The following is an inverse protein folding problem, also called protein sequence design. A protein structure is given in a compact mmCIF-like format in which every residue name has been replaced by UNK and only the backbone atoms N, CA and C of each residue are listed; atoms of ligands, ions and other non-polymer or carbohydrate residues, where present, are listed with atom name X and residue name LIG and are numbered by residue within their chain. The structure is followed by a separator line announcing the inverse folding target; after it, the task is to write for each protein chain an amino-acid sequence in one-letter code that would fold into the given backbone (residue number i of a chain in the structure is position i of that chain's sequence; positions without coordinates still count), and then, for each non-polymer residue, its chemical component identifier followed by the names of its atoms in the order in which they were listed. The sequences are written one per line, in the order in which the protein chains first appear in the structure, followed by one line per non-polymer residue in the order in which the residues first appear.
data_IF_767536338483
#
_entry.id   IF_767536338483
#
_cell.length_a   1.000
_cell.length_b   1.000
_cell.length_c   1.000
_cell.angle_alpha   90.00
_cell.angle_beta   90.00
_cell.angle_gamma   90.00
#
_symmetry.space_group_name_H-M   'P 1'
#
loop_
_entity.id
_entity.type
_entity.pdbx_description
1 polymer ?
#
# COMPACT_ATOMS: atom_id res chain seq x y z
N UNK A 1 -32.22 43.64 43.68
CA UNK A 1 -31.35 44.23 42.80
C UNK A 1 -30.96 43.75 41.16
N UNK A 2 -31.66 44.95 40.66
CA UNK A 2 -30.64 44.93 39.03
C UNK A 2 -31.33 43.97 38.50
N UNK A 3 -32.12 43.58 37.33
CA UNK A 3 -32.30 44.55 36.27
C UNK A 3 -31.58 44.44 34.83
N UNK A 4 -32.40 43.82 33.62
CA UNK A 4 -32.42 44.00 32.06
C UNK A 4 -31.01 43.40 31.54
N UNK A 5 -31.24 42.40 30.34
CA UNK A 5 -31.82 43.09 29.11
C UNK A 5 -32.78 41.94 27.93
N UNK A 6 -33.85 43.08 27.89
CA UNK A 6 -34.35 42.23 26.58
C UNK A 6 -33.60 42.40 25.14
N UNK A 7 -33.76 42.15 24.18
CA UNK A 7 -33.49 42.46 22.89
C UNK A 7 -33.70 41.49 21.57
N UNK A 8 -34.85 41.41 21.34
CA UNK A 8 -35.07 40.53 19.69
C UNK A 8 -34.60 41.32 18.66
N UNK A 9 -33.92 40.27 17.75
CA UNK A 9 -33.77 41.03 16.37
C UNK A 9 -34.41 40.10 15.52
N UNK A 10 -34.75 39.93 14.41
CA UNK A 10 -35.95 39.48 13.87
C UNK A 10 -35.16 39.00 12.42
N UNK A 11 -35.07 37.40 11.58
CA UNK A 11 -35.26 36.98 10.29
C UNK A 11 -34.97 37.97 9.70
N UNK A 12 -34.14 37.37 8.15
CA UNK A 12 -34.35 35.74 7.58
C UNK A 12 -33.49 35.14 6.90
N UNK A 13 -33.81 34.02 6.40
CA UNK A 13 -33.32 33.18 5.40
C UNK A 13 -32.67 33.92 4.26
N UNK A 14 -31.19 33.43 3.86
CA UNK A 14 -30.65 33.65 2.46
C UNK A 14 -31.05 32.28 1.82
N UNK A 15 -32.56 32.91 0.97
CA UNK A 15 -32.57 31.76 -0.14
C UNK A 15 -31.26 31.06 -0.60
N UNK A 16 -31.05 29.64 -0.49
CA UNK A 16 -30.01 29.02 -1.57
C UNK A 16 -30.55 28.93 -3.01
N UNK A 17 -30.56 30.31 -3.22
CA UNK A 17 -30.55 30.74 -4.88
C UNK A 17 -30.02 29.28 -5.67
N UNK A 18 -30.88 28.28 -6.40
CA UNK A 18 -30.73 27.84 -7.32
C UNK A 18 -30.36 28.43 -8.33
N UNK A 19 -28.62 28.72 -8.45
CA UNK A 19 -28.41 28.92 -10.12
C UNK A 19 -28.06 28.14 -10.38
N UNK A 20 -29.00 27.59 -11.59
CA UNK A 20 -28.82 27.12 -12.78
C UNK A 20 -27.95 27.78 -13.50
N UNK A 21 -26.77 27.71 -13.83
CA UNK A 21 -25.36 28.49 -14.23
C UNK A 21 -24.39 27.74 -14.71
N UNK A 22 -24.29 26.47 -16.04
CA UNK A 22 -23.45 26.01 -16.32
C UNK A 22 -24.14 24.22 -16.84
N UNK A 23 -24.69 23.91 -17.68
CA UNK A 23 -24.77 22.58 -18.14
C UNK A 23 -23.08 22.22 -18.21
N UNK A 24 -23.11 21.06 -17.58
CA UNK A 24 -22.29 20.15 -18.34
C UNK A 24 -22.51 19.50 -19.35
N UNK A 25 -21.43 19.49 -20.59
CA UNK A 25 -21.73 18.57 -21.45
C UNK A 25 -22.21 16.76 -21.17
N UNK A 26 -23.04 17.12 -20.39
CA UNK A 26 -23.42 15.58 -19.80
C UNK A 26 -24.03 14.64 -21.04
N UNK A 27 -23.07 14.09 -21.86
CA UNK A 27 -22.89 13.06 -22.22
C UNK A 27 -24.50 12.39 -21.95
N UNK A 28 -25.95 12.51 -23.00
CA UNK A 28 -27.12 12.16 -22.35
C UNK A 28 -27.14 10.45 -22.54
N UNK A 29 -26.29 9.89 -22.27
CA UNK A 29 -26.69 8.21 -22.39
C UNK A 29 -25.79 7.78 -21.01
N UNK A 30 -27.30 7.44 -19.80
CA UNK A 30 -26.64 6.79 -18.79
C UNK A 30 -25.57 5.66 -18.79
N UNK A 31 -25.52 4.98 -19.66
CA UNK A 31 -25.19 3.80 -19.98
C UNK A 31 -23.21 3.95 -20.04
N UNK A 32 -23.27 4.74 -21.22
CA UNK A 32 -21.45 5.66 -21.27
C UNK A 32 -21.17 6.43 -20.19
N UNK A 33 -21.41 7.11 -19.12
CA UNK A 33 -21.73 7.48 -17.65
C UNK A 33 -21.25 6.34 -16.47
N UNK A 34 -21.86 5.76 -16.96
CA UNK A 34 -21.75 4.36 -16.06
C UNK A 34 -20.56 3.38 -16.32
N UNK A 35 -20.23 3.13 -18.04
CA UNK A 35 -18.91 2.92 -18.73
C UNK A 35 -17.47 3.74 -17.86
N UNK A 36 -17.85 4.77 -18.25
CA UNK A 36 -16.94 5.80 -18.16
C UNK A 36 -16.14 5.64 -16.16
N UNK A 37 -17.67 5.36 -15.37
CA UNK A 37 -16.96 5.19 -13.73
C UNK A 37 -16.84 3.62 -13.47
N UNK A 38 -16.79 3.10 -14.72
CA UNK A 38 -16.88 1.24 -14.41
C UNK A 38 -14.84 1.11 -14.97
N UNK A 39 -14.81 1.99 -15.97
CA UNK A 39 -13.07 2.20 -16.24
C UNK A 39 -12.21 2.84 -15.43
N UNK A 40 -12.65 4.35 -14.47
CA UNK A 40 -12.18 5.17 -13.98
C UNK A 40 -11.77 4.03 -12.77
N UNK A 41 -12.87 3.12 -12.14
CA UNK A 41 -12.47 2.83 -11.19
C UNK A 41 -11.75 0.93 -11.57
N UNK A 42 -11.31 0.41 -11.98
CA UNK A 42 -10.73 -0.37 -12.85
C UNK A 42 -9.46 0.00 -13.16
N UNK A 43 -9.48 1.10 -13.13
CA UNK A 43 -7.83 1.71 -13.54
C UNK A 43 -7.11 2.11 -12.07
N UNK A 44 -8.33 2.71 -11.46
CA UNK A 44 -7.52 3.07 -10.15
C UNK A 44 -7.73 1.40 -9.59
N UNK A 45 -8.36 0.57 -9.78
CA UNK A 45 -7.73 -0.71 -9.11
C UNK A 45 -6.62 -1.28 -9.27
N UNK A 46 -6.45 -1.19 -10.61
CA UNK A 46 -4.86 -1.81 -11.05
C UNK A 46 -3.95 -0.60 -10.82
N UNK A 47 -3.88 0.51 -10.52
CA UNK A 47 -2.59 1.08 -9.81
C UNK A 47 -2.81 0.60 -8.52
N UNK A 48 -3.55 0.59 -7.61
CA UNK A 48 -3.15 0.29 -6.26
C UNK A 48 -2.81 -1.43 -6.10
N UNK A 49 -3.15 -2.08 -7.14
CA UNK A 49 -2.54 -3.63 -7.49
C UNK A 49 -0.73 -3.40 -7.85
N UNK A 50 -0.63 -2.52 -8.73
CA UNK A 50 0.96 -2.48 -9.29
C UNK A 50 1.61 -1.61 -7.97
N UNK A 51 0.98 -1.07 -7.21
CA UNK A 51 2.05 -0.56 -5.92
C UNK A 51 2.10 -1.34 -4.80
N UNK A 52 0.75 -2.36 -4.71
CA UNK A 52 1.10 -3.16 -3.90
C UNK A 52 1.88 -3.96 -3.89
N UNK A 53 2.19 -4.58 -5.61
CA UNK A 53 2.96 -5.58 -6.17
C UNK A 53 4.88 -5.43 -5.94
N UNK A 54 4.85 -3.67 -6.08
CA UNK A 54 6.06 -3.50 -5.78
C UNK A 54 6.46 -3.63 -3.96
N UNK A 55 5.53 -3.54 -3.97
CA UNK A 55 5.94 -2.81 -2.36
C UNK A 55 6.03 -4.25 -1.58
N UNK A 56 4.98 -5.51 -2.28
CA UNK A 56 5.52 -6.35 -1.88
C UNK A 56 7.01 -7.36 -2.41
N UNK A 57 7.10 -7.67 -3.10
CA UNK A 57 8.46 -7.15 -4.12
C UNK A 57 10.10 -7.00 -3.48
N UNK A 58 10.14 -5.10 -2.97
CA UNK A 58 10.63 -4.90 -2.12
C UNK A 58 10.57 -5.41 -0.52
N UNK A 59 9.96 -5.84 -0.21
CA UNK A 59 9.56 -6.41 1.22
C UNK A 59 10.79 -8.20 1.15
N UNK A 60 10.19 -8.80 0.15
CA UNK A 60 10.62 -10.05 -0.01
C UNK A 60 12.25 -9.79 -0.20
N UNK A 61 13.18 -8.70 -1.38
CA UNK A 61 13.77 -8.55 -1.10
C UNK A 61 15.00 -8.27 0.22
N UNK A 62 13.90 -7.37 1.04
CA UNK A 62 14.78 -7.09 2.63
C UNK A 62 14.77 -8.31 3.00
N UNK A 63 13.80 -8.81 3.24
CA UNK A 63 13.53 -10.30 3.55
C UNK A 63 15.16 -11.74 3.46
N UNK A 64 14.78 -11.75 1.76
CA UNK A 64 16.06 -12.49 1.37
C UNK A 64 17.58 -11.80 2.11
N UNK A 65 17.89 -10.39 1.81
CA UNK A 65 18.96 -9.73 1.78
C UNK A 65 19.15 -9.86 3.58
N UNK A 66 18.27 -9.93 4.62
CA UNK A 66 18.41 -9.60 5.92
C UNK A 66 18.87 -11.70 5.79
N UNK A 67 18.05 -12.63 5.58
CA UNK A 67 18.55 -14.14 5.51
C UNK A 67 20.17 -14.02 5.26
N UNK A 68 20.12 -13.83 4.19
CA UNK A 68 21.85 -14.03 3.52
C UNK A 68 22.41 -13.46 4.65
N UNK A 69 22.34 -12.04 5.02
CA UNK A 69 23.06 -11.48 6.02
C UNK A 69 22.93 -12.11 7.47
N UNK A 70 21.97 -12.69 7.78
CA UNK A 70 22.18 -13.31 8.88
C UNK A 70 22.85 -14.50 9.21
N UNK A 71 23.07 -15.70 8.00
CA UNK A 71 24.01 -16.44 7.95
C UNK A 71 25.53 -16.01 8.06
N UNK A 72 25.31 -14.83 6.93
CA UNK A 72 27.32 -14.26 7.46
C UNK A 72 27.51 -14.18 8.59
N UNK A 73 26.55 -13.20 9.23
CA UNK A 73 26.37 -12.57 10.99
C UNK A 73 26.84 -14.09 11.61
N UNK A 74 26.11 -14.91 11.51
CA UNK A 74 26.23 -16.09 12.05
C UNK A 74 27.55 -16.65 12.43
N UNK A 75 28.07 -17.07 10.68
CA UNK A 75 29.51 -17.43 10.43
C UNK A 75 30.55 -16.49 11.37
N UNK A 76 30.31 -14.96 11.34
CA UNK A 76 31.20 -14.31 11.65
C UNK A 76 31.25 -14.60 13.28
N UNK A 77 30.15 -14.40 13.82
CA UNK A 77 29.90 -14.86 15.30
C UNK A 77 30.49 -16.56 15.75
N UNK A 78 30.56 -17.04 14.88
CA UNK A 78 31.19 -18.65 14.95
C UNK A 78 32.88 -18.48 15.10
N UNK A 79 33.39 -17.34 13.90
CA UNK A 79 34.79 -17.40 13.51
C UNK A 79 35.33 -16.16 15.41
N UNK A 80 34.59 -15.13 15.70
CA UNK A 80 35.17 -14.23 16.89
C UNK A 80 34.89 -15.09 17.91
N UNK A 81 33.99 -16.03 18.36
CA UNK A 81 33.82 -17.10 18.82
C UNK A 81 35.52 -17.78 19.59
N UNK A 82 35.62 -18.57 18.06
CA UNK A 82 36.62 -19.08 18.10
C UNK A 82 38.20 -18.48 18.24
N UNK A 83 37.92 -17.20 18.09
CA UNK A 83 39.59 -16.57 18.65
C UNK A 83 38.60 -15.21 18.82
N UNK A 84 40.13 -14.66 19.30
CA UNK A 84 39.68 -12.95 20.49
C UNK A 84 39.62 -12.26 19.73
N UNK A 85 39.76 -12.22 18.46
CA UNK A 85 39.76 -10.76 17.05
C UNK A 85 38.61 -10.19 17.14
N UNK A 86 37.86 -9.25 17.47
CA UNK A 86 37.01 -8.62 17.17
C UNK A 86 36.82 -8.53 15.35
N UNK A 87 35.45 -8.74 15.01
CA UNK A 87 35.29 -8.52 13.32
C UNK A 87 35.18 -7.14 12.96
N UNK A 88 35.18 -6.75 11.77
CA UNK A 88 34.75 -5.57 11.36
C UNK A 88 33.55 -5.80 10.49
N UNK A 89 31.83 -5.50 10.25
CA UNK A 89 31.18 -5.64 9.04
C UNK A 89 31.92 -5.66 8.21
N UNK A 90 31.23 -5.84 7.23
CA UNK A 90 31.45 -5.97 5.45
C UNK A 90 30.77 -4.49 5.18
N UNK A 91 30.63 -4.12 4.32
CA UNK A 91 30.53 -2.43 3.62
C UNK A 91 28.88 -2.53 3.21
N UNK A 92 28.73 -3.68 2.52
CA UNK A 92 27.10 -4.23 2.27
C UNK A 92 26.25 -4.30 3.57
N UNK A 93 26.88 -5.17 4.18
CA UNK A 93 26.12 -5.62 5.93
C UNK A 93 25.69 -4.49 6.58
N UNK A 94 26.78 -3.19 6.64
CA UNK A 94 27.24 -1.92 7.24
C UNK A 94 26.01 -0.83 7.13
N UNK A 95 25.86 -0.98 5.94
CA UNK A 95 24.97 -0.29 4.82
C UNK A 95 23.81 -0.94 5.12
N UNK A 96 23.07 -2.06 5.07
CA UNK A 96 21.63 -2.78 5.02
C UNK A 96 21.12 -2.58 6.64
N UNK A 97 22.33 -2.43 7.39
CA UNK A 97 21.73 -2.44 9.21
C UNK A 97 21.64 -1.10 9.19
N UNK A 98 22.49 -0.25 8.92
CA UNK A 98 21.97 1.13 9.08
C UNK A 98 20.95 1.87 8.60
N UNK A 99 20.30 1.02 7.24
CA UNK A 99 19.23 1.59 6.22
C UNK A 99 18.09 1.03 6.96
N UNK A 100 17.64 -0.12 7.71
CA UNK A 100 16.91 -0.69 8.51
C UNK A 100 16.98 -0.26 9.85
N UNK A 101 17.68 0.78 10.04
CA UNK A 101 17.99 1.23 11.36
C UNK A 101 17.79 0.05 12.66
N UNK A 102 18.79 -1.05 12.44
CA UNK A 102 19.05 -2.54 13.18
C UNK A 102 20.28 -1.42 13.95
N UNK A 103 21.43 -1.09 13.88
CA UNK A 103 22.33 -0.75 14.40
C UNK A 103 22.61 1.00 13.80
N UNK A 104 23.16 1.73 14.84
CA UNK A 104 23.63 2.98 14.45
C UNK A 104 24.62 3.15 13.41
N UNK A 105 24.85 4.10 13.56
CA UNK A 105 25.77 4.27 11.80
C UNK A 105 27.54 4.27 12.99
N UNK A 106 27.64 5.23 13.75
CA UNK A 106 28.68 4.91 14.60
C UNK A 106 28.81 3.65 15.14
N UNK A 107 28.06 2.65 15.45
CA UNK A 107 28.38 1.43 16.37
C UNK A 107 28.65 0.14 15.24
N UNK A 108 28.15 0.46 13.77
CA UNK A 108 28.26 -0.17 12.79
C UNK A 108 29.63 0.10 12.41
N UNK A 109 30.74 0.70 12.46
CA UNK A 109 32.07 1.26 12.12
C UNK A 109 33.09 0.40 13.44
N UNK A 110 32.46 0.01 13.93
CA UNK A 110 33.16 -0.22 15.38
C UNK A 110 33.23 -1.80 15.01
N UNK A 111 34.29 -2.38 15.62
CA UNK A 111 34.76 -3.42 15.54
C UNK A 111 33.77 -4.69 16.55
N UNK A 112 33.05 -5.77 15.82
CA UNK A 112 32.01 -6.48 17.02
C UNK A 112 32.46 -7.47 17.56
N UNK A 113 32.29 -8.29 18.77
CA UNK A 113 32.24 -9.19 18.95
C UNK A 113 31.61 -10.39 18.86
N UNK A 114 31.80 -11.60 19.30
CA UNK A 114 30.71 -12.41 19.45
C UNK A 114 29.60 -12.31 20.24
N UNK A 115 29.23 -11.26 20.83
CA UNK A 115 27.78 -11.53 21.52
C UNK A 115 27.01 -10.26 20.85
N UNK A 116 27.69 -9.07 20.39
CA UNK A 116 26.92 -8.40 19.48
C UNK A 116 26.79 -9.13 17.90
N UNK A 117 27.45 -9.80 17.39
CA UNK A 117 27.28 -10.38 16.52
C UNK A 117 25.86 -11.56 16.21
N UNK A 118 26.38 -12.12 17.66
CA UNK A 118 24.69 -13.17 17.66
C UNK A 118 23.45 -11.95 18.01
N UNK A 119 23.93 -10.74 18.81
CA UNK A 119 22.23 -10.06 18.72
C UNK A 119 21.86 -9.66 17.26
N UNK A 120 23.58 -9.19 16.40
CA UNK A 120 22.60 -8.88 15.51
C UNK A 120 21.94 -9.98 14.46
N UNK A 121 22.34 -10.98 14.73
CA UNK A 121 21.94 -12.00 13.88
C UNK A 121 20.21 -12.17 13.92
N UNK A 122 20.21 -12.44 15.30
CA UNK A 122 18.91 -12.51 16.09
C UNK A 122 17.80 -11.24 15.48
N UNK A 123 18.48 -10.31 15.20
CA UNK A 123 17.79 -8.95 14.65
C UNK A 123 17.50 -9.37 13.30
N UNK A 124 18.46 -9.77 12.36
CA UNK A 124 18.63 -9.74 10.72
C UNK A 124 17.16 -11.30 10.72
N UNK A 125 17.62 -12.13 11.68
CA UNK A 125 16.21 -13.28 11.46
C UNK A 125 14.68 -13.03 11.77
N UNK A 126 15.05 -11.93 12.87
CA UNK A 126 13.82 -11.07 12.69
C UNK A 126 13.21 -10.37 11.78
N UNK A 127 13.56 -9.55 11.24
CA UNK A 127 14.06 -8.92 9.91
C UNK A 127 13.10 -10.02 9.10
N UNK A 128 13.63 -10.73 8.66
CA UNK A 128 13.40 -11.90 7.66
C UNK A 128 11.70 -12.67 8.05
N UNK A 129 11.98 -12.66 9.09
CA UNK A 129 10.72 -13.53 9.28
C UNK A 129 9.49 -12.56 9.86
N UNK A 130 9.48 -10.89 9.15
CA UNK A 130 8.37 -10.15 9.97
C UNK A 130 7.62 -10.16 8.62
N UNK A 131 8.18 -11.04 6.93
CA UNK A 131 7.08 -11.36 6.02
C UNK A 131 6.10 -12.56 6.69
N UNK A 132 6.29 -13.18 7.69
CA UNK A 132 5.61 -14.60 8.24
C UNK A 132 3.97 -14.06 8.47
N UNK A 133 4.34 -12.77 9.41
CA UNK A 133 3.49 -11.89 10.33
C UNK A 133 2.39 -11.11 9.38
N UNK A 134 3.41 -11.00 7.90
CA UNK A 134 2.73 -9.81 6.48
C UNK A 134 1.90 -10.94 6.07
N UNK A 135 2.36 -12.17 6.08
CA UNK A 135 1.90 -13.03 4.68
C UNK A 135 0.05 -13.37 5.03
N UNK A 136 -0.89 -13.23 6.28
CA UNK A 136 -1.81 -13.34 5.97
C UNK A 136 -2.52 -12.30 6.28
N UNK A 137 -1.73 -11.13 6.23
CA UNK A 137 -2.65 -9.79 5.91
C UNK A 137 -2.54 -9.68 4.31
N UNK A 138 -1.37 -10.13 3.61
CA UNK A 138 -0.70 -10.05 2.11
C UNK A 138 -2.22 -11.12 1.41
N UNK A 139 -2.21 -12.24 2.11
CA UNK A 139 -2.93 -13.02 1.43
C UNK A 139 -4.30 -12.36 1.79
N UNK A 140 -5.26 -11.85 2.98
CA UNK A 140 -6.34 -11.17 2.41
C UNK A 140 -6.52 -9.84 1.99
N UNK A 141 -4.76 -9.54 1.81
CA UNK A 141 -5.45 -8.08 1.08
C UNK A 141 -5.55 -8.77 -0.74
N UNK A 142 -4.47 -9.92 -0.85
CA UNK A 142 -4.30 -10.29 -2.55
C UNK A 142 -6.13 -11.00 -2.73
N UNK A 143 -6.39 -11.49 -1.78
CA UNK A 143 -8.01 -12.31 -1.86
C UNK A 143 -9.37 -10.93 -1.83
N UNK A 144 -8.61 -10.03 -0.85
CA UNK A 144 -9.63 -8.65 -1.48
C UNK A 144 -9.76 -7.96 -2.65
N UNK A 145 -8.41 -8.09 -3.57
CA UNK A 145 -8.17 -7.63 -5.01
C UNK A 145 -8.88 -8.40 -5.80
N UNK A 146 -8.36 -9.56 -5.52
CA UNK A 146 -9.17 -10.77 -6.79
C UNK A 146 -10.44 -10.76 -6.82
N UNK A 147 -11.40 -10.71 -6.04
CA UNK A 147 -12.61 -10.42 -5.49
C UNK A 147 -13.11 -8.86 -6.33
N UNK A 148 -12.48 -8.06 -6.03
CA UNK A 148 -12.99 -6.66 -6.55
C UNK A 148 -12.70 -6.75 -7.85
N UNK A 149 -11.94 -7.64 -8.47
CA UNK A 149 -11.57 -7.72 -9.98
C UNK A 149 -12.27 -8.45 -10.78
N UNK A 150 -12.84 -9.19 -10.16
CA UNK A 150 -13.71 -10.47 -11.05
C UNK A 150 -15.40 -9.87 -10.28
N UNK A 151 -15.76 -8.94 -9.13
CA UNK A 151 -17.04 -8.27 -9.37
C UNK A 151 -17.04 -7.07 -10.86
N UNK A 152 -16.02 -6.54 -10.90
CA UNK A 152 -15.70 -5.23 -12.04
C UNK A 152 -15.90 -5.96 -13.14
N UNK A 153 -14.99 -7.45 -13.81
CA UNK A 153 -15.20 -7.83 -14.60
C UNK A 153 -16.35 -8.57 -15.15
N UNK A 154 -17.53 -8.78 -13.90
CA UNK A 154 -18.50 -9.06 -14.62
C UNK A 154 -19.88 -7.86 -14.82
N UNK A 155 -19.28 -7.11 -13.71
CA UNK A 155 -19.82 -5.43 -14.18
C UNK A 155 -19.97 -5.31 -15.87
N UNK A 156 -18.52 -5.20 -16.14
CA UNK A 156 -18.12 -4.53 -17.16
C UNK A 156 -18.68 -5.52 -18.06
N UNK A 157 -18.69 -6.84 -18.29
CA UNK A 157 -19.30 -8.44 -19.19
C UNK A 157 -20.55 -7.79 -19.34
N UNK A 158 -21.14 -7.81 -18.33
CA UNK A 158 -22.75 -6.99 -17.93
C UNK A 158 -23.25 -6.09 -18.87
N UNK A 159 -22.15 -4.61 -18.62
CA UNK A 159 -22.84 -3.67 -19.37
C UNK A 159 -22.37 -4.05 -21.13
N UNK A 160 -21.44 -4.49 -22.07
CA UNK A 160 -21.35 -5.02 -22.73
C UNK A 160 -22.23 -5.76 -22.95
N UNK A 161 -22.64 -6.40 -22.61
CA UNK A 161 -23.52 -7.41 -23.11
C UNK A 161 -24.99 -6.39 -23.23
N UNK A 162 -25.25 -5.51 -22.78
CA UNK A 162 -26.60 -4.45 -22.51
C UNK A 162 -26.28 -3.36 -23.68
N UNK A 163 -24.91 -2.93 -23.82
CA UNK A 163 -24.90 -2.33 -25.10
C UNK A 163 -24.82 -3.00 -26.29
N UNK A 164 -25.06 -4.17 -26.37
CA UNK A 164 -25.00 -4.85 -27.50
C UNK A 164 -26.83 -4.94 -27.91
N UNK A 165 -27.48 -5.40 -26.90
CA UNK A 165 -28.91 -5.62 -26.61
C UNK A 165 -29.73 -4.35 -27.07
N UNK A 166 -28.98 -2.93 -26.44
CA UNK A 166 -29.75 -1.90 -26.79
C UNK A 166 -29.40 -1.74 -28.58
N UNK A 167 -28.02 -2.22 -29.31
CA UNK A 167 -27.27 -1.48 -30.26
C UNK A 167 -28.32 -2.26 -30.89
N UNK A 168 -28.40 -3.65 -31.02
CA UNK A 168 -29.58 -4.77 -31.71
C UNK A 168 -30.90 -3.98 -31.96
N UNK A 169 -32.15 -3.72 -30.62
CA UNK A 169 -32.85 -3.00 -30.35
C UNK A 169 -32.94 -1.45 -31.38
N UNK A 170 -31.65 -0.86 -31.36
CA UNK A 170 -31.47 0.37 -32.42
C UNK A 170 -32.05 0.23 -33.83
N UNK A 171 -31.25 -1.19 -34.07
CA UNK A 171 -30.78 -1.25 -35.25
C UNK A 171 -32.04 -2.32 -36.01
N UNK A 172 -33.16 -3.38 -34.94
CA UNK A 172 -33.93 -3.63 -35.60
C UNK A 172 -35.12 -2.66 -35.34
N UNK A 173 -35.22 -1.54 -35.07
CA UNK A 173 -35.77 -0.80 -34.76
C UNK A 173 -36.50 0.55 -35.97
N UNK A 174 -34.99 0.12 -37.03
CA UNK A 174 -35.00 1.15 -38.27
C UNK A 174 -35.48 0.07 -39.38
#
# INVERSE_FOLDING_TARGET
MIDRISGTASRPYPDVTSTSGASPIDSSNPLLATIAVASDRLTALQSMADAWLLSAQARVGVAREARDFATLVGAMAQRASSGTTPERLPPALRDFVIRHELVSPQVADAPFDAANLQALEGQLQSLAMIDSASSTSEQIQLKRFVTRYDNTLTLYNAVIAKLGEITKRIVNSI
#
